data_IF_151334592488
#
_entry.id   IF_151334592488
#
_cell.length_a   1.000
_cell.length_b   1.000
_cell.length_c   1.000
_cell.angle_alpha   90.00
_cell.angle_beta   90.00
_cell.angle_gamma   90.00
#
_symmetry.space_group_name_H-M   'P 1'
#
loop_
_entity.id
_entity.type
_entity.pdbx_description
1 polymer ?
#
# COMPACT_ATOMS: atom_id res chain seq x y z
N UNK A 1 6.38 4.44 -13.94
CA UNK A 1 6.22 5.07 -12.77
C UNK A 1 5.25 5.59 -12.52
N UNK A 2 4.39 6.03 -13.54
CA UNK A 2 3.29 7.47 -13.00
C UNK A 2 2.45 7.24 -11.87
N UNK A 3 1.66 6.08 -11.45
CA UNK A 3 1.31 5.71 -10.37
C UNK A 3 1.59 5.50 -8.82
N UNK A 4 3.22 5.73 -8.87
CA UNK A 4 3.39 5.92 -7.48
C UNK A 4 3.95 7.37 -6.77
N UNK A 5 3.71 7.96 -7.95
CA UNK A 5 3.85 9.40 -7.54
C UNK A 5 2.32 9.98 -7.05
N UNK A 6 1.66 9.93 -7.56
CA UNK A 6 0.16 9.69 -7.41
C UNK A 6 -0.19 9.58 -6.06
N UNK A 7 0.37 8.77 -5.30
CA UNK A 7 0.00 7.31 -4.23
C UNK A 7 1.04 8.42 -2.92
N UNK A 8 1.97 8.98 -3.20
CA UNK A 8 2.85 9.37 -2.59
C UNK A 8 2.33 11.18 -2.25
N UNK A 9 1.85 11.60 -3.10
CA UNK A 9 0.91 12.91 -3.19
C UNK A 9 -0.03 13.16 -2.12
N UNK A 10 -0.92 11.79 -2.80
CA UNK A 10 -2.50 11.74 -1.67
C UNK A 10 -1.91 11.12 -0.45
N UNK A 11 -0.72 10.71 0.28
CA UNK A 11 -0.28 10.81 1.27
C UNK A 11 0.12 11.92 2.23
N UNK A 12 0.86 12.58 1.26
CA UNK A 12 1.04 13.62 1.70
C UNK A 12 0.03 15.34 1.93
N UNK A 13 -1.20 14.53 0.76
CA UNK A 13 -2.28 15.69 1.34
C UNK A 13 -3.18 14.85 2.36
N UNK A 14 -3.26 13.70 2.61
CA UNK A 14 -3.95 13.63 3.84
C UNK A 14 -3.10 14.06 4.96
N UNK A 15 -2.05 13.69 5.03
CA UNK A 15 -1.22 14.30 6.43
C UNK A 15 -1.26 16.22 6.42
N UNK A 16 -1.28 16.76 5.33
CA UNK A 16 -1.92 18.08 5.53
C UNK A 16 -3.33 18.62 5.88
N UNK A 17 -4.46 17.28 5.37
CA UNK A 17 -5.54 17.22 6.03
C UNK A 17 -6.06 16.95 7.39
N UNK A 18 -5.11 16.03 7.74
CA UNK A 18 -5.08 15.69 9.37
C UNK A 18 -4.63 16.52 9.91
N UNK A 19 -3.67 17.48 9.79
CA UNK A 19 -3.05 18.59 10.43
C UNK A 19 -4.04 19.44 10.28
N UNK A 20 -4.96 19.43 9.44
CA UNK A 20 -5.97 20.94 9.29
C UNK A 20 -7.25 20.74 10.36
N UNK A 21 -6.86 19.64 10.90
CA UNK A 21 -8.45 19.40 11.21
C UNK A 21 -9.40 18.24 10.58
N UNK A 22 -9.36 18.23 9.24
CA UNK A 22 -10.17 17.34 8.49
C UNK A 22 -9.59 16.03 8.59
N UNK A 23 -10.05 14.89 9.66
CA UNK A 23 -9.79 14.24 10.01
C UNK A 23 -10.35 12.95 9.26
N UNK A 24 -11.75 13.12 8.51
CA UNK A 24 -12.23 12.18 7.85
C UNK A 24 -11.94 11.96 6.49
N UNK A 25 -11.56 13.53 5.95
CA UNK A 25 -10.74 13.50 4.73
C UNK A 25 -9.85 13.04 4.71
N UNK A 26 -8.60 13.53 5.48
CA UNK A 26 -7.41 12.73 6.00
C UNK A 26 -7.61 11.06 5.25
N UNK A 27 -8.18 10.50 6.54
CA UNK A 27 -8.72 9.01 6.37
C UNK A 27 -9.04 8.65 5.11
N UNK A 28 -10.03 8.73 4.93
CA UNK A 28 -10.44 8.55 3.38
C UNK A 28 -9.69 8.77 2.04
N UNK A 29 -8.73 9.96 1.78
CA UNK A 29 -7.24 10.12 1.38
C UNK A 29 -6.05 8.96 1.23
N UNK A 30 -6.23 8.97 2.69
CA UNK A 30 -5.11 8.19 3.36
C UNK A 30 -4.90 5.86 2.95
N UNK A 31 -6.76 5.83 3.70
CA UNK A 31 -7.01 4.83 2.88
C UNK A 31 -7.29 4.49 1.24
N UNK A 32 -7.78 5.31 0.27
CA UNK A 32 -7.30 5.18 -1.30
C UNK A 32 -5.63 4.86 -1.59
N UNK A 33 -4.72 5.86 -0.68
CA UNK A 33 -3.61 6.48 -1.05
C UNK A 33 -2.94 4.52 -0.72
N UNK A 34 -3.49 4.00 0.41
CA UNK A 34 -2.70 2.70 0.49
C UNK A 34 -3.42 1.42 0.30
N UNK A 35 -4.58 1.35 -0.74
CA UNK A 35 -5.20 0.08 -1.57
C UNK A 35 -4.71 0.82 -2.89
N UNK A 36 -4.41 1.72 -3.41
CA UNK A 36 -3.52 2.20 -4.34
C UNK A 36 -1.97 1.70 -4.34
N UNK A 37 -1.66 1.62 -3.15
CA UNK A 37 -0.15 1.30 -3.27
C UNK A 37 -0.15 -0.24 -3.00
N UNK A 38 -0.91 -0.98 -2.33
CA UNK A 38 -1.10 -2.33 -1.94
C UNK A 38 -1.23 -3.35 -3.83
N UNK A 39 -2.01 -2.43 -4.55
CA UNK A 39 -2.13 -3.11 -5.58
C UNK A 39 -1.06 -2.72 -6.91
N UNK A 40 -0.20 -1.97 -6.25
CA UNK A 40 0.85 -1.50 -7.04
C UNK A 40 2.38 -1.80 -6.98
N UNK A 41 2.24 -1.93 -5.49
CA UNK A 41 2.68 -3.43 -4.74
C UNK A 41 2.69 -4.93 -4.91
N UNK A 42 1.51 -5.06 -6.19
CA UNK A 42 1.42 -6.56 -6.07
C UNK A 42 0.87 -7.61 -4.93
N UNK A 43 0.54 -6.77 -3.77
CA UNK A 43 0.65 -7.49 -2.37
C UNK A 43 -0.90 -7.99 -2.59
N UNK A 44 -1.84 -7.30 -3.83
CA UNK A 44 -3.27 -8.05 -4.33
C UNK A 44 -2.46 -9.03 -5.74
N UNK A 45 -1.36 -9.32 -5.71
CA UNK A 45 -0.85 -10.49 -6.78
C UNK A 45 -1.22 -11.76 -5.91
N UNK A 46 -2.37 -12.20 -6.59
CA UNK A 46 -2.57 -13.92 -6.17
C UNK A 46 -1.41 -14.27 -6.28
N UNK A 47 -0.91 -14.97 -4.81
CA UNK A 47 0.72 -15.50 -4.63
C UNK A 47 0.81 -16.42 -5.86
N UNK A 48 1.45 -16.02 -6.97
CA UNK A 48 1.83 -16.73 -8.49
C UNK A 48 3.43 -16.94 -8.34
N UNK A 49 3.65 -16.45 -6.56
CA UNK A 49 5.07 -17.19 -6.00
C UNK A 49 5.27 -18.00 -5.32
N UNK A 50 4.75 -19.37 -5.85
CA UNK A 50 4.95 -20.15 -4.69
C UNK A 50 6.01 -20.99 -5.89
N UNK A 51 7.29 -20.31 -5.24
CA UNK A 51 8.45 -20.79 -6.43
C UNK A 51 8.84 -19.62 -6.34
N UNK A 52 9.78 -19.71 -5.52
CA UNK A 52 10.90 -19.15 -4.72
C UNK A 52 11.63 -18.87 -3.42
N UNK A 53 10.66 -19.81 -2.42
CA UNK A 53 11.15 -20.25 -0.81
C UNK A 53 11.79 -21.49 -0.88
N UNK A 54 12.74 -21.74 -1.02
CA UNK A 54 13.46 -22.82 -0.89
C UNK A 54 13.11 -22.81 1.50
N UNK A 55 12.15 -23.48 1.83
CA UNK A 55 11.95 -23.73 3.12
C UNK A 55 12.70 -25.06 3.29
N UNK A 56 13.85 -24.85 3.65
CA UNK A 56 14.33 -26.13 5.06
C UNK A 56 13.34 -26.98 5.22
N UNK A 57 13.88 -28.44 4.95
CA UNK A 57 13.32 -29.53 5.59
C UNK A 57 13.82 -29.01 6.98
N UNK A 58 12.42 -29.64 7.96
CA UNK A 58 13.14 -30.20 9.04
C UNK A 58 12.35 -32.09 8.88
N UNK A 59 13.60 -32.61 8.48
CA UNK A 59 13.23 -33.85 8.49
C UNK A 59 12.74 -34.56 10.26
N UNK A 60 11.59 -35.00 10.07
CA UNK A 60 11.60 -36.73 11.34
C UNK A 60 10.37 -37.31 10.60
#
# INVERSE_FOLDING_TARGET
MRKSKDIKTKRRTAGIEYKRGNRKEAYKLWTQAKNELDELQGRNKPAEIAAGAPAEKPAE
#
